data_IF_755826568715
#
_entry.id   IF_755826568715
#
_cell.length_a   1.000
_cell.length_b   1.000
_cell.length_c   1.000
_cell.angle_alpha   90.00
_cell.angle_beta   90.00
_cell.angle_gamma   90.00
#
_symmetry.space_group_name_H-M   'P 1'
#
loop_
_entity.id
_entity.type
_entity.pdbx_description
1 polymer ?
#
# COMPACT_ATOMS: atom_id res chain seq x y z
N UNK A 1 1.80 17.32 32.85
CA UNK A 1 0.34 17.58 32.22
C UNK A 1 -0.46 17.27 33.57
N UNK A 2 -1.51 17.75 33.35
CA UNK A 2 -2.44 17.20 34.48
C UNK A 2 -3.70 17.46 34.37
N UNK A 3 -4.42 18.39 33.00
CA UNK A 3 -5.90 18.42 32.29
C UNK A 3 -5.22 17.35 30.83
N UNK A 4 -6.31 16.89 30.31
CA UNK A 4 -6.12 16.22 29.49
C UNK A 4 -5.88 17.30 27.72
N UNK A 5 -6.07 18.85 27.91
CA UNK A 5 -5.70 19.71 27.08
C UNK A 5 -3.87 19.92 27.48
N UNK A 6 -3.64 19.72 28.28
CA UNK A 6 -2.57 19.41 28.39
C UNK A 6 -1.32 17.92 28.22
N UNK A 7 -1.89 17.04 28.17
CA UNK A 7 -1.97 15.78 27.81
C UNK A 7 -2.11 15.48 26.35
N UNK A 8 -3.01 16.07 25.54
CA UNK A 8 -3.00 16.24 24.13
C UNK A 8 -1.79 17.25 23.69
N UNK A 9 -1.47 18.21 24.18
CA UNK A 9 -0.06 18.76 23.92
C UNK A 9 1.06 18.08 23.90
N UNK A 10 1.35 17.71 25.08
CA UNK A 10 2.33 16.74 25.51
C UNK A 10 2.71 15.71 24.37
N UNK A 11 1.60 14.62 23.99
CA UNK A 11 1.00 14.10 23.11
C UNK A 11 1.62 14.47 21.79
N UNK A 12 1.55 15.70 21.23
CA UNK A 12 1.36 16.21 19.82
C UNK A 12 3.51 16.31 20.19
N UNK A 13 3.73 17.16 21.19
CA UNK A 13 5.30 17.68 21.37
C UNK A 13 6.05 15.94 21.72
N UNK A 14 5.64 14.96 21.99
CA UNK A 14 6.45 13.85 21.67
C UNK A 14 6.14 13.28 20.65
N UNK A 15 5.27 13.34 19.75
CA UNK A 15 5.31 12.72 18.03
C UNK A 15 6.07 13.35 17.30
N UNK A 16 6.05 14.47 17.70
CA UNK A 16 7.36 15.55 17.09
C UNK A 16 8.07 15.35 16.93
N UNK A 17 8.82 14.88 18.39
CA UNK A 17 10.20 14.47 18.66
C UNK A 17 10.56 13.07 18.07
N UNK A 18 9.45 12.10 18.58
CA UNK A 18 9.77 11.09 18.69
C UNK A 18 9.78 10.70 16.43
N UNK A 19 8.85 10.75 15.81
CA UNK A 19 8.75 11.39 14.17
C UNK A 19 9.70 11.48 13.58
N UNK A 20 11.02 12.21 14.58
CA UNK A 20 11.65 13.01 13.49
C UNK A 20 12.90 12.14 13.13
N UNK A 21 13.06 10.92 14.21
CA UNK A 21 14.03 9.67 13.62
C UNK A 21 13.24 8.12 12.83
N UNK A 22 12.05 8.60 11.95
CA UNK A 22 11.26 6.99 11.32
C UNK A 22 12.06 6.83 10.03
N UNK A 23 13.00 7.85 9.60
CA UNK A 23 13.64 6.99 8.78
C UNK A 23 15.03 6.19 9.32
N UNK A 24 15.32 6.64 10.45
CA UNK A 24 16.52 5.50 10.96
C UNK A 24 16.21 3.85 11.26
N UNK A 25 16.87 3.16 10.77
CA UNK A 25 16.75 1.63 10.87
C UNK A 25 16.46 1.03 11.91
N UNK A 26 16.56 1.68 13.18
CA UNK A 26 17.17 2.07 14.60
C UNK A 26 15.60 2.16 15.06
N UNK A 27 14.56 3.00 14.30
CA UNK A 27 13.38 2.98 14.76
C UNK A 27 12.25 2.63 15.30
N UNK A 28 11.73 1.59 14.59
CA UNK A 28 11.75 0.68 15.42
C UNK A 28 11.58 -0.32 15.96
N UNK A 29 12.77 -0.52 16.60
CA UNK A 29 12.95 -1.47 17.82
C UNK A 29 13.54 -0.49 19.01
N UNK A 30 13.73 0.70 18.72
CA UNK A 30 13.32 1.86 19.74
C UNK A 30 12.18 2.08 19.94
N UNK A 31 11.07 2.17 18.98
CA UNK A 31 9.64 2.02 19.26
C UNK A 31 9.20 1.06 20.97
N UNK A 32 9.35 0.08 19.81
CA UNK A 32 9.32 -1.35 20.65
C UNK A 32 9.59 -1.19 21.90
N UNK A 33 10.85 -0.86 22.32
CA UNK A 33 11.30 -1.10 23.41
C UNK A 33 10.77 0.47 23.92
N UNK A 34 10.26 1.56 23.87
CA UNK A 34 9.83 2.91 24.11
C UNK A 34 8.60 2.21 25.14
N UNK A 35 7.69 1.61 24.04
CA UNK A 35 6.10 1.13 24.29
C UNK A 35 6.73 0.04 25.47
N UNK A 36 6.86 -0.85 25.35
CA UNK A 36 7.30 -2.02 26.49
C UNK A 36 7.50 -1.39 27.76
N UNK A 37 8.56 -0.67 27.73
CA UNK A 37 8.90 0.26 29.48
C UNK A 37 7.63 1.70 29.51
N UNK A 38 6.89 2.37 28.53
CA UNK A 38 5.91 2.88 29.08
C UNK A 38 3.93 1.84 29.31
N UNK A 39 4.40 0.40 28.87
CA UNK A 39 3.28 -0.15 29.49
C UNK A 39 3.45 -1.06 30.42
N UNK A 40 4.81 -1.38 31.19
CA UNK A 40 5.31 -2.22 32.12
C UNK A 40 4.49 -1.66 33.36
N UNK A 41 4.22 -0.64 33.21
CA UNK A 41 3.22 -0.15 34.94
C UNK A 41 1.61 -0.22 34.61
N UNK A 42 1.28 -0.19 33.79
CA UNK A 42 -0.69 -0.47 33.21
C UNK A 42 -1.33 -1.73 33.58
N UNK A 43 -2.27 -1.29 33.90
CA UNK A 43 -3.07 -2.70 34.57
C UNK A 43 -2.97 -3.76 32.51
N UNK A 44 -3.32 -5.00 33.30
CA UNK A 44 -3.72 -5.78 31.43
C UNK A 44 -4.60 -5.33 30.87
N UNK A 45 -5.69 -4.98 31.41
CA UNK A 45 -6.73 -4.33 30.44
C UNK A 45 -6.41 -2.91 29.30
N UNK A 46 -5.67 -2.35 30.03
CA UNK A 46 -5.14 -1.08 29.43
C UNK A 46 -3.86 -1.37 28.10
N UNK A 47 -3.30 -2.71 28.61
CA UNK A 47 -2.19 -2.91 27.53
C UNK A 47 -3.09 -3.63 26.59
N UNK A 48 -3.99 -4.42 27.09
CA UNK A 48 -4.95 -4.80 25.71
C UNK A 48 -6.10 -4.08 24.82
N UNK A 49 -6.36 -3.05 25.63
CA UNK A 49 -6.72 -1.76 24.88
C UNK A 49 -5.54 -1.03 23.83
N UNK A 50 -4.68 -0.57 23.84
CA UNK A 50 -3.43 -0.07 23.27
C UNK A 50 -3.23 -1.31 22.40
N UNK A 51 -3.14 -2.32 22.86
CA UNK A 51 -2.55 -3.84 21.72
C UNK A 51 -3.64 -3.75 20.53
N UNK A 52 -5.09 -3.35 20.83
CA UNK A 52 -5.99 -3.28 19.87
C UNK A 52 -6.00 -2.36 19.04
N UNK A 53 -5.38 -1.08 19.54
CA UNK A 53 -4.92 0.05 18.76
C UNK A 53 -4.02 -0.34 17.62
N UNK A 54 -3.19 -0.54 17.91
CA UNK A 54 -1.65 -1.21 16.98
C UNK A 54 -2.55 -2.39 16.01
N UNK A 55 -3.18 -3.11 16.66
CA UNK A 55 -3.40 -4.35 15.55
C UNK A 55 -4.76 -3.84 14.02
N UNK A 56 -5.06 -2.16 14.31
CA UNK A 56 -6.11 -1.57 13.36
C UNK A 56 -4.93 -0.96 13.01
N UNK A 57 -4.16 -0.39 12.97
CA UNK A 57 -3.14 0.70 12.17
C UNK A 57 -2.23 -0.40 11.68
N UNK A 58 -1.75 -1.75 12.00
CA UNK A 58 -1.43 -2.73 11.21
C UNK A 58 -2.13 -3.51 10.06
N UNK A 59 -3.55 -3.46 10.05
CA UNK A 59 -4.58 -3.78 9.08
C UNK A 59 -4.63 -2.82 8.15
N UNK A 60 -4.50 -1.55 8.22
CA UNK A 60 -5.28 -0.54 7.68
C UNK A 60 -3.63 -0.04 6.94
N UNK A 61 -2.54 0.04 7.34
CA UNK A 61 -0.97 -0.22 6.89
C UNK A 61 -0.99 -1.49 5.52
N UNK A 62 -1.75 -2.99 6.14
CA UNK A 62 -1.70 -3.80 5.05
C UNK A 62 -2.47 -3.62 3.70
N UNK A 63 -3.65 -2.94 4.10
CA UNK A 63 -4.70 -2.96 3.36
C UNK A 63 -4.80 -1.64 1.98
N UNK A 64 -3.75 -0.96 2.65
CA UNK A 64 -3.02 -0.01 1.56
C UNK A 64 -1.83 -0.47 0.83
N UNK A 65 -0.81 -1.63 1.49
CA UNK A 65 0.34 -2.21 0.50
C UNK A 65 -0.81 -3.01 -0.89
N UNK A 66 -1.71 -3.63 -0.36
CA UNK A 66 -2.71 -4.57 -1.40
C UNK A 66 -3.26 -3.64 -2.30
N UNK A 67 -3.78 -2.12 -1.94
CA UNK A 67 -4.58 -0.78 -3.03
C UNK A 67 -3.16 -0.77 -3.88
N UNK A 68 -1.71 -0.43 -2.95
CA UNK A 68 -0.79 0.30 -4.19
C UNK A 68 -0.36 -0.73 -5.14
N UNK A 69 -0.44 -2.54 -5.02
CA UNK A 69 0.13 -3.25 -5.64
C UNK A 69 -1.04 -3.33 -7.34
N UNK A 70 -2.41 -3.34 -6.86
CA UNK A 70 -3.28 -3.64 -7.65
C UNK A 70 -3.68 -2.39 -8.57
N UNK A 71 -2.93 -1.18 -7.94
CA UNK A 71 -3.09 0.11 -9.08
C UNK A 71 -1.61 0.17 -9.79
N UNK A 72 -0.71 -0.53 -9.65
CA UNK A 72 0.40 -0.82 -10.70
C UNK A 72 0.36 -1.00 -11.56
N UNK A 73 -0.51 -2.66 -11.30
CA UNK A 73 -0.80 -3.41 -12.54
C UNK A 73 -1.64 -2.46 -13.32
N UNK A 74 -2.56 -1.53 -12.82
CA UNK A 74 -3.27 -0.52 -14.18
C UNK A 74 -2.82 -0.01 -15.09
N UNK A 75 -1.45 0.48 -14.39
CA UNK A 75 -0.40 1.22 -15.70
C UNK A 75 -0.18 0.87 -16.85
N UNK A 76 0.20 -0.82 -17.05
CA UNK A 76 -0.07 -1.58 -18.07
C UNK A 76 -0.59 -1.65 -19.00
N UNK A 77 -1.99 -1.23 -19.32
CA UNK A 77 -2.63 -1.50 -20.17
C UNK A 77 -3.40 -0.39 -20.66
N UNK A 78 -2.53 0.32 -21.11
CA UNK A 78 -3.17 1.67 -22.54
C UNK A 78 -3.57 0.63 -24.05
N UNK A 79 -4.82 0.27 -23.83
CA UNK A 79 -5.36 -0.36 -24.87
C UNK A 79 -5.32 0.82 -25.83
N UNK A 80 -4.49 1.41 -27.16
CA UNK A 80 -4.16 2.37 -28.20
C UNK A 80 -5.96 2.02 -28.31
N UNK A 81 -7.13 2.15 -28.39
CA UNK A 81 -8.38 2.46 -29.20
C UNK A 81 -7.49 3.52 -30.47
N UNK A 82 -7.63 2.45 -31.37
CA UNK A 82 -7.89 3.00 -32.58
C UNK A 82 -9.39 3.11 -33.09
N UNK A 83 -9.56 4.25 -33.13
CA UNK A 83 -11.20 4.99 -33.32
C UNK A 83 -10.92 5.28 -35.04
N UNK A 84 -11.70 4.40 -35.60
CA UNK A 84 -11.48 4.19 -37.34
C UNK A 84 -12.62 5.20 -37.93
N UNK A 85 -12.46 6.07 -37.76
CA UNK A 85 -13.47 7.19 -38.25
C UNK A 85 -13.27 6.93 -39.62
N UNK A 86 -14.34 6.40 -40.28
CA UNK A 86 -14.28 6.06 -41.53
C UNK A 86 -14.61 7.60 -42.58
N UNK A 87 -13.78 7.77 -43.01
CA UNK A 87 -13.41 8.78 -44.38
C UNK A 87 -12.12 7.86 -45.69
N UNK A 88 -13.07 7.61 -46.61
CA UNK A 88 -12.64 6.98 -47.68
C UNK A 88 -11.73 7.81 -48.52
N UNK A 89 -10.32 7.07 -48.03
CA UNK A 89 -9.49 7.42 -48.73
C UNK A 89 -8.39 5.70 -49.63
N UNK A 90 -8.34 5.22 -50.99
CA UNK A 90 -8.05 4.35 -51.22
C UNK A 90 -7.05 4.00 -51.22
N UNK A 91 -6.02 3.59 -50.52
CA UNK A 91 -4.57 3.33 -50.56
C UNK A 91 -4.02 2.69 -49.42
N UNK A 92 -4.15 1.94 -48.74
CA UNK A 92 -3.11 0.92 -47.59
C UNK A 92 -3.95 -0.45 -47.61
N UNK A 93 -4.79 -1.40 -48.63
CA UNK A 93 -4.98 -2.63 -47.84
C UNK A 93 -3.90 -3.54 -48.51
N UNK A 94 -2.47 -2.98 -48.70
CA UNK A 94 -1.36 -3.68 -49.14
C UNK A 94 -0.52 -4.28 -48.21
N UNK A 95 -0.48 -4.29 -46.71
CA UNK A 95 0.79 -4.42 -45.82
C UNK A 95 0.56 -4.92 -44.82
N UNK A 96 -0.07 -5.91 -44.33
CA UNK A 96 0.06 -6.78 -42.92
C UNK A 96 -0.53 -7.97 -42.69
N UNK A 97 -1.76 -8.22 -43.59
CA UNK A 97 -2.31 -9.59 -43.85
C UNK A 97 -1.56 -11.03 -43.98
N UNK A 98 -0.51 -10.92 -42.83
CA UNK A 98 0.40 -12.52 -42.14
C UNK A 98 -0.41 -12.84 -40.83
N UNK A 99 -1.46 -13.46 -40.52
CA UNK A 99 -1.54 -14.56 -41.05
C UNK A 99 -0.42 -14.95 -39.77
N UNK A 100 -1.02 -15.71 -38.94
CA UNK A 100 -0.69 -16.37 -37.87
C UNK A 100 -2.22 -17.41 -36.83
N UNK A 101 -2.25 -18.63 -36.98
CA UNK A 101 -2.96 -19.26 -36.36
C UNK A 101 -3.50 -19.10 -35.48
N UNK A 102 -4.33 -19.71 -34.68
CA UNK A 102 -5.21 -19.34 -33.87
C UNK A 102 -5.00 -21.12 -33.61
N UNK A 103 -4.25 -21.62 -32.47
CA UNK A 103 -3.76 -23.37 -32.72
C UNK A 103 -4.03 -23.21 -31.24
N UNK A 104 -5.22 -23.72 -30.58
CA UNK A 104 -5.47 -24.53 -29.53
C UNK A 104 -4.89 -26.38 -29.58
N UNK A 105 -3.56 -26.23 -28.60
CA UNK A 105 -3.25 -27.56 -28.49
C UNK A 105 -2.86 -27.33 -26.57
N UNK A 106 -3.56 -28.19 -26.33
CA UNK A 106 -4.21 -28.68 -24.79
C UNK A 106 -2.83 -30.01 -25.95
N UNK A 107 -1.82 -30.21 -25.16
CA UNK A 107 -1.61 -31.46 -24.59
C UNK A 107 0.02 -31.22 -24.26
N UNK A 108 0.55 -32.24 -23.36
CA UNK A 108 1.27 -33.06 -22.96
C UNK A 108 2.95 -32.62 -22.96
N UNK A 109 3.28 -31.99 -21.50
CA UNK A 109 4.47 -31.52 -21.29
C UNK A 109 5.00 -32.93 -20.07
N UNK A 110 5.58 -33.58 -20.66
CA UNK A 110 6.36 -34.63 -19.77
C UNK A 110 6.81 -34.05 -18.20
#
# INVERSE_FOLDING_TARGET
>A
PETEEEYNKFEEALKTKISFFEKSKYYAPFLEKLFTNLAVSLESEDVKRIGATLNTVFHEKQRQQKEQEKNSKKKGKKKIVIKAERDNDFGDLAAASTGEYNDYYDEDFI
#
